data_IF_868744253534
#
_entry.id   IF_868744253534
#
_cell.length_a   1.000
_cell.length_b   1.000
_cell.length_c   1.000
_cell.angle_alpha   90.00
_cell.angle_beta   90.00
_cell.angle_gamma   90.00
#
_symmetry.space_group_name_H-M   'P 1'
#
loop_
_entity.id
_entity.type
_entity.pdbx_description
1 polymer ?
#
# COMPACT_ATOMS: atom_id res chain seq x y z
N UNK A 1 39.84 38.74 -6.06
CA UNK A 1 39.77 37.50 -6.74
C UNK A 1 38.72 36.85 -5.23
N UNK A 2 39.55 37.53 -4.03
CA UNK A 2 39.13 36.53 -2.59
C UNK A 2 37.58 36.40 -2.57
N UNK A 3 36.72 37.12 -3.09
CA UNK A 3 35.39 37.76 -3.18
C UNK A 3 34.76 36.40 -4.27
N UNK A 4 35.27 36.48 -5.36
CA UNK A 4 34.33 35.63 -6.31
C UNK A 4 34.67 34.24 -6.11
N UNK A 5 35.51 33.71 -5.24
CA UNK A 5 35.69 32.25 -4.91
C UNK A 5 34.50 31.99 -3.89
N UNK A 6 34.86 33.13 -2.46
CA UNK A 6 33.20 32.39 -1.81
C UNK A 6 31.75 32.26 -2.54
N UNK A 7 31.39 33.16 -3.19
CA UNK A 7 30.33 33.36 -3.99
C UNK A 7 30.36 32.06 -4.80
N UNK A 8 31.73 30.87 -5.31
CA UNK A 8 31.01 29.99 -5.66
C UNK A 8 30.86 29.01 -5.29
N UNK A 9 31.54 28.91 -3.46
CA UNK A 9 31.53 28.10 -2.64
C UNK A 9 30.39 28.15 -2.13
N UNK A 10 29.44 29.14 -1.55
CA UNK A 10 28.12 29.07 -1.23
C UNK A 10 26.94 28.67 -2.21
N UNK A 11 27.35 28.66 -3.79
CA UNK A 11 26.18 28.19 -4.70
C UNK A 11 26.52 26.82 -4.52
N UNK A 12 27.73 25.94 -4.79
CA UNK A 12 27.73 24.40 -4.84
C UNK A 12 27.02 23.93 -3.97
N UNK A 13 26.99 24.74 -2.35
CA UNK A 13 26.55 24.33 -1.16
C UNK A 13 25.08 23.87 -1.14
N UNK A 14 24.22 24.53 -1.88
CA UNK A 14 22.55 24.87 -1.98
C UNK A 14 22.40 23.78 -2.99
N UNK A 15 23.57 23.75 -4.17
CA UNK A 15 22.60 22.37 -5.39
C UNK A 15 22.69 21.03 -4.61
N UNK A 16 23.29 20.67 -3.39
CA UNK A 16 23.48 19.18 -2.49
C UNK A 16 22.41 18.97 -1.77
N UNK A 17 21.70 20.04 -1.14
CA UNK A 17 20.65 19.51 -0.04
C UNK A 17 18.74 19.45 -1.19
N UNK A 18 18.74 19.20 -2.71
CA UNK A 18 17.82 18.80 -3.17
C UNK A 18 17.72 17.52 -3.84
N UNK A 19 18.68 16.68 -3.25
CA UNK A 19 18.43 14.94 -3.77
C UNK A 19 18.43 14.44 -2.76
N UNK A 20 18.13 14.50 -1.34
CA UNK A 20 17.54 13.37 -0.60
C UNK A 20 16.40 12.99 -0.04
N UNK A 21 15.58 12.91 -1.65
CA UNK A 21 14.63 12.04 -1.31
C UNK A 21 15.23 10.69 -1.47
N UNK A 22 14.86 10.03 0.40
CA UNK A 22 15.36 9.00 0.85
C UNK A 22 14.71 7.82 -0.15
N UNK A 23 15.28 6.73 -0.19
CA UNK A 23 14.45 5.47 -1.32
C UNK A 23 13.31 5.06 -0.36
N UNK A 24 12.38 5.30 -0.85
CA UNK A 24 11.19 4.48 -0.32
C UNK A 24 11.38 3.06 0.24
N UNK A 25 10.75 3.22 1.34
CA UNK A 25 11.34 1.52 1.90
C UNK A 25 10.21 0.72 1.33
N UNK A 26 11.06 -0.65 1.62
CA UNK A 26 10.55 -1.69 0.61
C UNK A 26 9.71 -2.52 1.74
N UNK A 27 8.16 -2.75 1.41
CA UNK A 27 7.45 -2.94 2.50
C UNK A 27 6.23 -4.20 2.12
N UNK A 28 7.12 -4.87 1.08
CA UNK A 28 6.51 -6.12 0.98
C UNK A 28 7.14 -7.39 0.86
N UNK A 29 6.82 -8.56 1.70
CA UNK A 29 7.77 -9.58 1.60
C UNK A 29 7.34 -10.18 0.61
N UNK A 30 8.50 -10.85 -0.28
CA UNK A 30 8.22 -11.53 -1.75
C UNK A 30 8.64 -12.97 -0.87
N UNK A 31 8.76 -13.38 0.61
CA UNK A 31 9.32 -14.84 0.58
C UNK A 31 7.75 -15.29 1.46
N UNK A 32 6.73 -14.49 1.50
CA UNK A 32 5.43 -15.13 1.75
C UNK A 32 4.47 -15.37 1.03
N UNK A 33 3.84 -16.68 1.13
CA UNK A 33 2.81 -17.02 0.41
C UNK A 33 1.43 -16.40 0.80
N UNK A 34 1.24 -15.42 -0.37
CA UNK A 34 -0.16 -14.53 -0.46
C UNK A 34 -1.41 -14.93 0.07
N UNK A 35 -1.63 -16.14 0.00
CA UNK A 35 -3.14 -16.62 0.23
C UNK A 35 -2.70 -16.84 1.76
N UNK A 36 -1.06 -17.49 2.11
CA UNK A 36 -1.66 -17.59 3.88
C UNK A 36 -1.56 -16.53 4.11
N UNK A 37 -0.84 -15.39 3.75
CA UNK A 37 -0.75 -14.07 4.30
C UNK A 37 -2.41 -13.69 4.86
N UNK A 38 -2.89 -13.57 3.46
CA UNK A 38 -4.29 -13.15 3.77
C UNK A 38 -5.27 -14.17 4.91
N UNK A 39 -5.01 -15.67 4.69
CA UNK A 39 -5.93 -16.37 6.11
C UNK A 39 -5.35 -15.85 7.01
N UNK A 40 -4.34 -15.87 7.25
CA UNK A 40 -3.37 -15.44 8.53
C UNK A 40 -4.08 -13.96 9.12
N UNK A 41 -4.04 -12.97 8.22
CA UNK A 41 -4.74 -11.62 8.53
C UNK A 41 -6.41 -11.61 9.06
N UNK A 42 -7.18 -12.23 7.87
CA UNK A 42 -8.45 -12.67 8.44
C UNK A 42 -8.71 -13.73 10.32
N UNK A 43 -7.68 -14.40 10.45
CA UNK A 43 -7.58 -14.83 11.35
C UNK A 43 -7.55 -13.77 12.84
N UNK A 44 -6.58 -12.62 12.57
CA UNK A 44 -6.57 -11.86 13.52
C UNK A 44 -7.59 -11.00 13.13
N UNK A 45 -7.96 -9.97 12.01
CA UNK A 45 -9.50 -9.97 11.79
C UNK A 45 -10.67 -9.82 12.58
N UNK A 46 -10.71 -11.58 12.82
CA UNK A 46 -11.66 -12.12 13.24
C UNK A 46 -11.44 -12.01 14.98
N UNK A 47 -10.65 -12.25 15.31
CA UNK A 47 -9.67 -12.04 17.37
C UNK A 47 -10.51 -10.46 17.51
N UNK A 48 -9.97 -9.42 16.37
CA UNK A 48 -9.76 -8.07 16.60
C UNK A 48 -11.30 -7.25 16.56
N UNK A 49 -12.21 -8.15 15.81
CA UNK A 49 -13.24 -7.40 15.55
C UNK A 49 -13.18 -6.31 14.52
N UNK A 50 -12.39 -6.66 13.24
CA UNK A 50 -11.58 -5.50 11.92
C UNK A 50 -11.92 -6.56 10.83
N UNK A 51 -11.85 -5.71 10.03
CA UNK A 51 -11.95 -5.87 8.53
C UNK A 51 -10.27 -6.09 8.25
N UNK A 52 -10.36 -6.64 6.68
CA UNK A 52 -8.64 -7.14 6.44
C UNK A 52 -8.68 -5.97 4.93
N UNK A 53 -7.60 -5.26 4.86
CA UNK A 53 -7.33 -4.44 3.70
C UNK A 53 -6.06 -5.12 2.94
N UNK A 54 -5.93 -5.83 2.33
CA UNK A 54 -5.09 -6.30 1.07
C UNK A 54 -5.08 -5.36 0.18
N UNK A 55 -3.27 -4.31 0.42
CA UNK A 55 -2.78 -4.19 -0.78
C UNK A 55 -1.82 -3.90 -1.89
N UNK A 56 -2.35 -4.77 -2.92
CA UNK A 56 -1.62 -5.41 -3.51
C UNK A 56 -0.67 -4.64 -4.33
N UNK A 57 0.48 -5.30 -4.95
CA UNK A 57 1.40 -4.60 -5.12
C UNK A 57 2.62 -5.23 -5.49
N UNK A 58 3.81 -4.48 -4.78
CA UNK A 58 5.19 -4.86 -4.66
C UNK A 58 6.11 -3.99 -4.88
N UNK A 59 7.26 -4.29 -4.12
CA UNK A 59 8.63 -3.23 -4.04
C UNK A 59 9.29 -3.12 -5.16
N UNK A 60 8.34 -3.45 -6.50
CA UNK A 60 8.82 -2.77 -7.68
C UNK A 60 7.79 -1.61 -8.05
N UNK A 61 6.91 -1.37 -7.63
CA UNK A 61 5.45 -0.59 -7.28
C UNK A 61 5.35 0.72 -6.95
N UNK A 62 6.57 1.68 -7.19
CA UNK A 62 6.54 3.37 -6.80
C UNK A 62 5.64 3.67 -6.05
N UNK A 63 4.50 3.59 -6.77
CA UNK A 63 2.96 4.18 -5.84
C UNK A 63 2.07 3.31 -4.85
N UNK A 64 2.58 1.78 -4.89
CA UNK A 64 2.88 1.24 -3.81
C UNK A 64 3.93 1.20 -2.51
N UNK A 65 4.83 2.04 -2.69
CA UNK A 65 5.29 2.06 -1.51
C UNK A 65 5.14 3.87 -1.18
N UNK A 66 5.05 4.34 -2.09
CA UNK A 66 4.47 6.04 -1.58
C UNK A 66 3.25 5.65 -0.96
N UNK A 67 2.26 4.56 -1.37
CA UNK A 67 1.01 4.79 -0.09
C UNK A 67 1.44 4.40 0.80
N UNK A 68 2.21 3.04 1.19
CA UNK A 68 2.39 2.59 2.23
C UNK A 68 3.27 3.66 3.53
N UNK A 69 4.31 4.42 2.40
CA UNK A 69 5.10 5.60 3.44
C UNK A 69 4.08 6.78 3.69
N UNK A 70 2.69 7.15 3.37
CA UNK A 70 1.48 7.65 3.19
C UNK A 70 1.00 7.48 4.83
N UNK A 71 0.59 6.14 4.35
CA UNK A 71 -0.28 5.22 5.96
C UNK A 71 0.55 5.71 7.21
N UNK A 72 1.97 5.22 6.79
CA UNK A 72 3.03 5.17 8.11
C UNK A 72 3.36 6.53 8.54
N UNK A 73 3.03 7.79 8.02
CA UNK A 73 3.29 8.98 8.17
C UNK A 73 2.13 10.35 8.45
N UNK A 74 0.79 9.74 7.49
CA UNK A 74 -0.13 10.16 8.34
C UNK A 74 -0.88 9.88 9.68
N UNK A 75 -1.01 10.57 10.42
CA UNK A 75 -1.55 10.01 11.65
C UNK A 75 -3.21 9.82 11.75
N UNK A 76 -3.56 10.38 11.01
CA UNK A 76 -4.79 10.53 10.85
C UNK A 76 -5.68 8.99 10.30
N UNK A 77 -4.96 8.77 9.04
CA UNK A 77 -4.88 7.72 8.24
C UNK A 77 -4.32 6.78 8.75
N UNK A 78 -3.21 6.27 9.46
CA UNK A 78 -2.45 5.71 10.13
C UNK A 78 -3.45 5.37 11.61
N UNK A 79 -3.83 6.13 12.11
CA UNK A 79 -5.07 5.57 13.42
C UNK A 79 -5.96 5.10 12.60
N UNK A 80 -6.71 5.22 11.15
CA UNK A 80 -8.11 4.99 11.04
C UNK A 80 -7.40 3.30 10.76
N UNK A 81 -6.74 3.52 9.91
CA UNK A 81 -6.38 2.16 9.58
C UNK A 81 -5.90 1.10 10.86
N UNK A 82 -5.48 1.20 11.70
CA UNK A 82 -5.20 0.26 13.01
C UNK A 82 -5.97 0.14 13.80
N UNK A 83 -7.28 1.20 13.74
CA UNK A 83 -8.37 1.12 15.05
C UNK A 83 -9.64 0.43 14.14
N UNK A 84 -9.07 0.12 12.41
CA UNK A 84 -10.60 -0.97 11.95
C UNK A 84 -10.40 -1.90 11.36
N UNK A 85 -8.79 -1.92 10.98
CA UNK A 85 -8.49 -2.73 9.72
C UNK A 85 -6.91 -4.00 10.61
N UNK A 86 -6.59 -5.01 9.56
CA UNK A 86 -5.38 -6.01 9.30
C UNK A 86 -5.10 -5.35 8.19
N UNK A 87 -3.87 -4.76 7.82
CA UNK A 87 -3.34 -4.19 6.88
C UNK A 87 -2.86 -4.62 6.19
N UNK A 88 -2.40 -5.22 5.11
CA UNK A 88 -1.47 -6.26 4.36
C UNK A 88 -0.53 -5.59 3.43
N UNK A 89 0.25 -5.80 3.29
CA UNK A 89 0.83 -5.55 1.90
C UNK A 89 1.03 -6.71 1.17
N UNK A 90 0.38 -7.62 0.18
CA UNK A 90 0.49 -8.42 -0.77
C UNK A 90 0.59 -8.51 -1.58
N UNK A 91 1.87 -9.14 -1.74
CA UNK A 91 2.56 -9.07 -3.36
C UNK A 91 2.54 -9.60 -4.38
N UNK A 92 1.99 -9.06 -5.00
CA UNK A 92 1.70 -9.90 -6.81
C UNK A 92 2.89 -9.69 -7.43
N UNK A 93 3.47 -10.77 -7.89
CA UNK A 93 4.22 -11.43 -9.07
C UNK A 93 3.91 -12.18 -9.80
N UNK A 94 3.57 -12.18 -11.35
CA UNK A 94 3.37 -13.35 -11.81
C UNK A 94 4.41 -13.79 -12.37
N UNK A 95 5.63 -12.86 -12.30
CA UNK A 95 6.81 -13.65 -13.19
C UNK A 95 7.51 -14.71 -12.63
N UNK A 96 7.20 -15.63 -14.21
CA UNK A 96 8.50 -16.96 -14.10
C UNK A 96 9.49 -16.81 -13.31
N UNK A 97 10.57 -15.62 -13.33
CA UNK A 97 11.48 -15.77 -12.81
C UNK A 97 11.25 -15.32 -11.50
N UNK A 98 9.88 -15.03 -10.90
CA UNK A 98 10.37 -15.35 -9.03
C UNK A 98 9.82 -16.65 -8.68
N UNK A 99 9.90 -17.79 -9.36
CA UNK A 99 9.87 -19.34 -9.21
C UNK A 99 9.14 -20.38 -10.11
N UNK A 100 8.76 -21.36 -9.82
CA UNK A 100 7.72 -22.52 -11.34
C UNK A 100 6.51 -21.71 -10.63
N UNK A 101 6.25 -21.78 -9.49
CA UNK A 101 4.77 -21.31 -9.12
C UNK A 101 4.45 -20.30 -8.57
N UNK A 102 5.32 -19.00 -9.70
CA UNK A 102 5.18 -17.41 -9.22
C UNK A 102 3.57 -17.57 -10.03
N UNK A 103 3.23 -17.65 -11.30
CA UNK A 103 2.17 -17.84 -11.82
C UNK A 103 0.87 -18.17 -11.77
N UNK A 104 1.01 -19.42 -11.30
CA UNK A 104 -0.58 -19.90 -10.30
C UNK A 104 -0.45 -18.98 -8.93
N UNK A 105 -0.10 -19.03 -8.16
CA UNK A 105 -0.25 -18.16 -7.02
C UNK A 105 -0.51 -16.81 -7.51
N UNK A 106 -0.36 -16.19 -8.28
CA UNK A 106 -1.20 -15.18 -9.15
C UNK A 106 -2.14 -15.17 -9.12
N UNK A 107 -2.31 -15.95 -10.17
CA UNK A 107 -3.50 -16.23 -10.46
C UNK A 107 -4.56 -16.68 -9.79
N UNK A 108 -4.08 -17.35 -8.66
CA UNK A 108 -5.13 -18.10 -7.59
C UNK A 108 -5.56 -16.88 -6.46
N UNK A 109 -4.45 -15.89 -6.34
CA UNK A 109 -4.66 -14.66 -5.64
C UNK A 109 -5.72 -13.69 -6.39
N UNK A 110 -5.86 -13.48 -7.82
CA UNK A 110 -6.36 -12.63 -8.86
C UNK A 110 -8.06 -13.48 -8.50
N UNK A 111 -8.07 -14.89 -8.63
CA UNK A 111 -9.35 -15.51 -8.34
C UNK A 111 -10.16 -15.00 -7.11
N UNK A 112 -9.35 -15.37 -6.31
CA UNK A 112 -9.71 -14.95 -4.56
C UNK A 112 -10.30 -13.68 -4.06
N UNK A 113 -9.70 -12.70 -5.06
CA UNK A 113 -9.95 -11.38 -4.69
C UNK A 113 -10.53 -10.92 -5.34
N UNK A 114 -11.26 -11.37 -7.25
CA UNK A 114 -11.96 -10.91 -7.74
C UNK A 114 -11.76 -9.75 -8.86
N UNK A 115 -10.74 -10.74 -9.28
CA UNK A 115 -9.70 -10.20 -10.28
C UNK A 115 -9.18 -8.46 -10.18
N UNK A 116 -8.85 -8.35 -9.12
CA UNK A 116 -8.56 -6.36 -8.98
C UNK A 116 -7.32 -5.82 -10.00
N UNK A 117 -6.73 -6.40 -10.23
CA UNK A 117 -5.42 -6.27 -11.51
C UNK A 117 -5.81 -5.01 -12.51
N UNK A 118 -7.35 -5.52 -12.98
CA UNK A 118 -8.16 -4.65 -14.13
C UNK A 118 -7.29 -3.39 -13.59
N UNK A 119 -7.36 -2.66 -12.28
CA UNK A 119 -7.30 -1.43 -11.77
C UNK A 119 -5.92 -0.84 -11.85
N UNK A 120 -4.76 -2.00 -12.19
CA UNK A 120 -3.74 -1.44 -12.18
C UNK A 120 -3.00 -1.42 -10.08
N UNK A 121 -1.99 -0.57 -10.05
CA UNK A 121 -1.35 -1.00 -8.48
C UNK A 121 -0.88 0.26 -8.26
N UNK A 122 -1.17 0.56 -6.66
CA UNK A 122 -1.72 -0.37 -5.84
C UNK A 122 -3.47 -0.11 -6.49
N UNK A 123 -3.87 -1.72 -5.98
CA UNK A 123 -4.97 -1.95 -5.46
C UNK A 123 -5.63 -2.32 -4.33
N UNK A 124 -6.66 -1.99 -3.70
CA UNK A 124 -6.94 -2.28 -2.19
C UNK A 124 -8.21 -2.90 -2.37
N UNK A 125 -7.99 -4.29 -2.10
CA UNK A 125 -9.43 -4.93 -1.93
C UNK A 125 -9.46 -5.20 0.05
N UNK A 126 -10.60 -4.36 0.77
CA UNK A 126 -11.50 -5.10 1.49
C UNK A 126 -12.25 -5.80 1.42
N UNK A 127 -11.77 -6.98 2.78
CA UNK A 127 -12.34 -8.54 3.16
C UNK A 127 -12.86 -8.06 4.33
N UNK A 128 -14.63 -8.58 4.84
CA UNK A 128 -14.68 -9.00 5.80
C UNK A 128 -13.70 -9.94 6.60
N UNK A 129 -14.08 -10.12 8.01
CA UNK A 129 -13.51 -11.08 8.64
C UNK A 129 -13.64 -12.79 8.23
N UNK A 130 -14.63 -12.77 7.25
CA UNK A 130 -14.69 -14.13 6.88
C UNK A 130 -13.90 -14.75 5.22
N UNK A 131 -13.32 -13.18 4.95
CA UNK A 131 -12.75 -13.08 3.61
C UNK A 131 -13.49 -13.07 2.38
N UNK A 132 -14.79 -12.52 3.00
CA UNK A 132 -15.86 -11.88 1.28
C UNK A 132 -15.14 -10.45 1.12
N UNK A 133 -15.24 -10.94 -0.45
CA UNK A 133 -14.61 -9.31 -0.95
C UNK A 133 -15.72 -8.30 -0.72
N UNK A 134 -15.65 -7.01 -0.22
CA UNK A 134 -16.78 -6.09 0.25
C UNK A 134 -16.31 -5.41 -0.97
N UNK A 135 -15.50 -4.38 -1.23
CA UNK A 135 -14.91 -3.78 -2.04
C UNK A 135 -13.60 -3.56 -2.52
N UNK A 136 -13.01 -3.09 -3.65
CA UNK A 136 -12.25 -3.32 -5.04
C UNK A 136 -11.87 -1.64 -4.84
N UNK A 137 -10.54 -1.38 -3.99
CA UNK A 137 -10.56 0.55 -4.78
C UNK A 137 -9.46 0.44 -5.49
N UNK A 138 -9.70 1.26 -6.66
CA UNK A 138 -8.41 1.81 -7.58
C UNK A 138 -8.13 2.89 -6.82
N UNK A 139 -6.50 3.10 -6.75
CA UNK A 139 -5.78 3.50 -6.31
C UNK A 139 -5.56 5.43 -6.65
N UNK A 140 -6.36 5.35 -8.05
CA UNK A 140 -6.05 6.32 -8.92
C UNK A 140 -7.51 7.59 -8.53
N UNK A 141 -8.27 7.00 -7.49
CA UNK A 141 -9.18 8.16 -7.20
C UNK A 141 -8.83 8.28 -5.83
N UNK A 142 -7.71 7.69 -5.13
CA UNK A 142 -7.00 8.60 -4.09
C UNK A 142 -6.01 9.48 -4.05
N UNK A 143 -5.42 9.48 -5.15
CA UNK A 143 -4.09 10.22 -5.40
C UNK A 143 -4.09 11.81 -5.98
N UNK A 144 -3.56 12.73 -5.54
CA UNK A 144 -3.15 14.06 -5.63
C UNK A 144 -1.69 14.84 -5.77
N UNK A 145 -1.70 15.00 -6.63
CA UNK A 145 -0.23 15.41 -7.44
C UNK A 145 0.91 14.50 -7.50
N UNK A 146 1.81 14.24 -6.67
CA UNK A 146 2.47 12.95 -6.64
C UNK A 146 2.70 12.07 -5.31
N UNK A 147 0.86 12.09 -5.09
CA UNK A 147 1.42 11.35 -3.78
C UNK A 147 -0.13 11.01 -3.58
N UNK A 148 -1.06 11.25 -2.18
CA UNK A 148 -1.97 10.61 -2.32
C UNK A 148 -2.81 11.33 -1.02
N UNK A 149 -3.97 11.93 -1.33
CA UNK A 149 -5.03 13.25 -0.54
C UNK A 149 -5.75 12.84 1.02
N UNK A 150 -5.73 12.86 1.79
CA UNK A 150 -5.80 12.57 3.28
C UNK A 150 -7.53 12.22 3.41
N UNK A 151 -7.34 13.65 2.64
CA UNK A 151 -9.17 13.23 2.80
C UNK A 151 -10.25 12.47 1.69
N UNK A 152 -9.59 11.95 0.45
CA UNK A 152 -10.00 11.12 -0.31
C UNK A 152 -9.64 9.43 0.55
N UNK A 153 -8.27 9.18 0.95
CA UNK A 153 -8.22 7.98 2.01
C UNK A 153 -8.74 7.55 2.81
N UNK A 154 -9.53 9.03 4.09
CA UNK A 154 -10.00 9.09 5.09
C UNK A 154 -11.46 8.95 4.57
N UNK A 155 -12.46 9.29 3.51
CA UNK A 155 -13.54 8.74 3.10
C UNK A 155 -13.48 7.39 2.44
N UNK A 156 -12.60 6.40 2.07
CA UNK A 156 -12.44 5.51 1.38
C UNK A 156 -12.28 4.77 2.79
N UNK A 157 -11.44 4.68 3.20
CA UNK A 157 -11.40 3.69 4.94
C UNK A 157 -12.53 4.07 5.70
N UNK A 158 -13.46 4.83 5.80
CA UNK A 158 -14.42 5.53 7.04
C UNK A 158 -15.86 4.84 6.28
N UNK A 159 -15.69 4.77 5.16
CA UNK A 159 -16.94 3.42 4.30
C UNK A 159 -16.75 2.36 4.37
N UNK A 160 -15.86 1.67 4.60
CA UNK A 160 -15.38 0.45 4.57
C UNK A 160 -14.80 -0.68 6.21
N UNK A 161 -15.17 0.67 7.25
CA UNK A 161 -15.15 -0.05 8.66
C UNK A 161 -16.11 -1.13 8.84
N UNK A 162 -15.91 -1.93 9.73
CA UNK A 162 -16.52 -2.82 10.60
C UNK A 162 -18.24 -2.18 10.51
N UNK A 163 -17.67 -1.02 11.30
CA UNK A 163 -18.78 -0.67 11.68
C UNK A 163 -19.73 0.74 10.85
N UNK A 164 -19.37 0.77 9.62
CA UNK A 164 -19.91 1.12 8.94
C UNK A 164 -20.61 0.54 8.03
N UNK A 165 -20.50 -0.92 7.61
CA UNK A 165 -20.90 -2.00 6.88
C UNK A 165 -21.78 -2.62 7.83
N UNK A 166 -21.63 -2.85 8.74
CA UNK A 166 -22.64 -3.68 9.61
C UNK A 166 -24.08 -2.84 9.99
N UNK A 167 -23.92 -1.55 10.14
CA UNK A 167 -25.23 -0.74 10.37
C UNK A 167 -26.14 -0.89 9.49
#
# INVERSE_FOLDING_TARGET
>A
MRRMITLAFMMTMVVMMAHAQGALKKVYNESIDPMAQIDAGLQKAKTEGKFVICQLGGNWCPWCLRFADFVEKDTAVNQMVNDNFVYLHVNYNPRQSAGGDAVKKAETLMKRLNNPKRFGFPVFVILDADGKVLHIQDSSFLEEGKGYDEKKVLRFLKNWTPKAVNQ
#
